data_IF_676133771620
#
_entry.id   IF_676133771620
#
_cell.length_a   1.000
_cell.length_b   1.000
_cell.length_c   1.000
_cell.angle_alpha   90.00
_cell.angle_beta   90.00
_cell.angle_gamma   90.00
#
_symmetry.space_group_name_H-M   'P 1'
#
loop_
_entity.id
_entity.type
_entity.pdbx_description
1 polymer ?
#
# COMPACT_ATOMS: atom_id res chain seq x y z
N UNK A 1 37.26 -71.26 77.67
CA UNK A 1 38.38 -70.18 77.11
C UNK A 1 38.14 -69.94 75.99
N UNK A 2 37.42 -69.02 75.21
CA UNK A 2 37.00 -68.76 73.63
C UNK A 2 37.36 -67.16 73.72
N UNK A 3 38.26 -66.77 72.86
CA UNK A 3 38.47 -65.84 72.57
C UNK A 3 37.39 -65.37 71.16
N UNK A 4 36.84 -64.02 71.34
CA UNK A 4 36.15 -63.97 70.12
C UNK A 4 36.81 -62.65 69.21
N UNK A 5 37.18 -62.97 68.08
CA UNK A 5 37.98 -61.82 67.42
C UNK A 5 36.48 -60.80 66.61
N UNK A 6 36.56 -59.53 66.88
CA UNK A 6 35.17 -58.87 66.09
C UNK A 6 36.50 -58.14 64.86
N UNK A 7 35.96 -58.64 63.86
CA UNK A 7 36.20 -57.94 62.63
C UNK A 7 35.88 -56.69 62.01
N UNK A 8 36.03 -55.70 62.02
CA UNK A 8 35.64 -54.42 61.49
C UNK A 8 35.14 -54.53 60.38
N UNK A 9 33.55 -53.48 59.79
CA UNK A 9 33.34 -53.56 58.80
C UNK A 9 33.92 -52.22 58.23
N UNK A 10 34.14 -52.32 56.99
CA UNK A 10 34.54 -51.52 55.91
C UNK A 10 33.06 -50.35 55.38
N UNK A 11 32.88 -49.56 55.47
CA UNK A 11 31.54 -49.29 54.86
C UNK A 11 32.27 -48.35 53.80
N UNK A 12 32.35 -48.49 52.76
CA UNK A 12 33.19 -47.71 50.87
C UNK A 12 31.08 -46.58 50.80
N UNK A 13 31.82 -45.52 50.97
CA UNK A 13 30.62 -44.66 50.53
C UNK A 13 31.23 -44.43 48.74
N UNK A 14 30.17 -44.46 47.94
CA UNK A 14 30.40 -44.33 46.67
C UNK A 14 30.05 -42.78 46.36
N UNK A 15 30.91 -42.24 46.11
CA UNK A 15 30.78 -40.54 45.67
C UNK A 15 30.30 -40.74 44.25
N UNK A 16 28.70 -40.82 43.74
CA UNK A 16 27.89 -40.81 42.56
C UNK A 16 28.34 -39.22 42.34
N UNK A 17 29.51 -38.87 41.12
CA UNK A 17 29.27 -37.45 40.52
C UNK A 17 28.47 -37.35 39.19
N UNK A 18 27.29 -36.86 39.91
CA UNK A 18 26.05 -36.45 38.65
C UNK A 18 27.37 -35.21 38.08
N UNK A 19 27.53 -35.57 36.77
CA UNK A 19 27.83 -34.50 35.62
C UNK A 19 26.87 -34.17 35.16
N UNK A 20 26.61 -32.46 35.42
CA UNK A 20 25.73 -32.01 34.96
C UNK A 20 25.80 -31.58 33.96
N UNK A 21 25.29 -32.31 32.81
CA UNK A 21 25.18 -31.95 31.14
C UNK A 21 24.21 -30.44 30.96
N UNK A 22 24.81 -29.22 31.04
CA UNK A 22 24.49 -28.49 30.82
C UNK A 22 24.38 -28.47 29.21
N UNK A 23 22.84 -28.54 28.87
CA UNK A 23 22.32 -28.23 27.32
C UNK A 23 22.24 -27.22 27.12
N UNK A 24 23.42 -26.67 26.38
CA UNK A 24 23.00 -25.04 25.82
C UNK A 24 22.56 -25.70 25.00
N UNK A 25 20.79 -24.83 25.44
CA UNK A 25 20.00 -24.99 24.33
C UNK A 25 20.62 -23.19 23.30
N UNK A 26 21.15 -24.05 21.92
CA UNK A 26 21.40 -23.45 20.76
C UNK A 26 20.48 -22.90 20.48
N UNK A 27 20.09 -21.58 21.17
CA UNK A 27 18.92 -21.12 20.29
C UNK A 27 18.94 -20.99 18.98
N UNK A 28 17.79 -21.52 17.86
CA UNK A 28 17.55 -21.69 17.00
C UNK A 28 18.29 -20.23 16.13
N UNK A 29 19.03 -20.67 14.95
CA UNK A 29 19.25 -19.65 14.30
C UNK A 29 18.32 -19.05 13.61
N UNK A 30 18.17 -17.54 13.63
CA UNK A 30 17.22 -16.93 13.23
C UNK A 30 17.25 -17.44 11.11
N UNK A 31 15.61 -17.15 11.11
CA UNK A 31 15.45 -18.03 9.64
C UNK A 31 15.99 -17.02 8.63
N UNK A 32 15.89 -16.04 8.78
CA UNK A 32 16.48 -15.02 7.51
C UNK A 32 18.18 -14.97 7.62
N UNK A 33 19.01 -15.36 8.78
CA UNK A 33 19.87 -15.88 8.21
C UNK A 33 20.95 -15.97 7.33
N UNK A 34 21.72 -15.45 6.22
CA UNK A 34 22.73 -15.81 5.21
C UNK A 34 21.58 -15.85 4.50
N UNK A 35 19.97 -16.06 3.99
CA UNK A 35 19.15 -15.53 3.35
C UNK A 35 18.95 -14.46 2.26
N UNK A 36 18.48 -14.31 1.43
CA UNK A 36 17.95 -12.89 0.74
C UNK A 36 16.73 -12.67 0.58
N UNK A 37 15.92 -11.63 0.89
CA UNK A 37 14.75 -11.45 0.91
C UNK A 37 14.54 -10.61 -0.55
N UNK A 38 13.34 -10.94 -1.20
CA UNK A 38 12.97 -10.36 -2.33
C UNK A 38 11.78 -9.33 -2.09
N UNK A 39 11.94 -7.92 -2.74
CA UNK A 39 10.60 -7.80 -2.76
C UNK A 39 10.40 -6.71 -3.95
N UNK A 40 9.20 -7.61 -4.72
CA UNK A 40 8.77 -7.38 -5.99
C UNK A 40 8.12 -6.30 -5.92
N UNK A 41 8.63 -4.92 -6.96
CA UNK A 41 7.21 -3.71 -7.00
C UNK A 41 6.90 -3.87 -8.42
N UNK A 42 5.36 -3.80 -8.13
CA UNK A 42 4.34 -4.35 -9.06
C UNK A 42 4.40 -2.88 -10.21
N UNK A 43 4.88 -2.16 -10.37
CA UNK A 43 5.33 -1.00 -11.67
C UNK A 43 6.71 -0.83 -12.07
N UNK A 44 6.91 -0.27 -13.21
CA UNK A 44 8.28 -0.23 -14.16
C UNK A 44 9.27 0.95 -12.35
N UNK A 45 10.65 0.97 -13.07
CA UNK A 45 11.36 2.07 -12.18
C UNK A 45 10.78 3.46 -12.83
N UNK A 46 10.98 4.23 -11.18
CA UNK A 46 11.07 5.53 -11.62
C UNK A 46 9.45 6.12 -10.83
N UNK A 47 8.41 5.26 -10.68
CA UNK A 47 7.51 5.42 -10.47
C UNK A 47 7.32 5.98 -8.79
N UNK A 48 6.08 6.20 -8.11
CA UNK A 48 5.53 6.42 -6.70
C UNK A 48 6.07 4.98 -5.67
N UNK A 49 5.73 3.85 -6.74
CA UNK A 49 5.27 2.44 -5.68
C UNK A 49 6.63 1.99 -5.90
N UNK A 50 7.63 2.30 -6.92
CA UNK A 50 9.31 1.76 -7.19
C UNK A 50 10.05 2.62 -6.26
N UNK A 51 9.42 3.72 -5.92
CA UNK A 51 10.30 4.72 -4.49
C UNK A 51 10.26 4.42 -3.66
N UNK A 52 8.76 4.06 -2.89
CA UNK A 52 8.28 3.42 -1.72
C UNK A 52 9.11 2.00 -1.75
N UNK A 53 8.83 1.20 -2.53
CA UNK A 53 9.46 -0.40 -2.31
C UNK A 53 10.53 -0.23 -2.42
N UNK A 54 11.71 0.82 -2.98
CA UNK A 54 13.12 0.85 -2.71
C UNK A 54 13.30 1.42 -1.71
N UNK A 55 12.92 2.15 -1.10
CA UNK A 55 12.90 3.05 0.17
C UNK A 55 12.75 2.02 1.47
N UNK A 56 11.46 0.82 1.31
CA UNK A 56 11.60 0.07 2.11
C UNK A 56 12.76 -1.24 2.19
N UNK A 57 13.04 -1.57 0.98
CA UNK A 57 14.13 -2.52 0.75
C UNK A 57 15.58 -2.25 1.42
N UNK A 58 16.07 -0.81 1.41
CA UNK A 58 16.89 -0.42 1.51
C UNK A 58 16.78 -0.23 3.32
N UNK A 59 15.83 -0.60 4.08
CA UNK A 59 15.89 -0.22 5.51
C UNK A 59 15.24 -1.65 6.34
N UNK A 60 14.37 -2.17 5.44
CA UNK A 60 14.07 -3.65 5.75
C UNK A 60 14.85 -4.92 6.26
N UNK A 61 15.69 -5.13 5.77
CA UNK A 61 16.48 -6.22 6.13
C UNK A 61 17.38 -6.09 7.78
N UNK A 62 17.55 -4.88 8.08
CA UNK A 62 18.47 -4.23 9.00
C UNK A 62 17.17 -4.65 10.25
N UNK A 63 15.88 -4.80 10.03
CA UNK A 63 15.34 -4.73 11.39
C UNK A 63 14.35 -6.51 11.43
N UNK A 64 14.75 -7.20 10.26
CA UNK A 64 15.18 -8.77 10.43
C UNK A 64 15.51 -9.31 10.90
N UNK A 65 15.20 -10.41 12.21
CA UNK A 65 16.26 -11.08 12.56
C UNK A 65 17.47 -11.70 12.00
N UNK A 66 18.57 -11.69 11.59
CA UNK A 66 19.56 -12.10 10.99
C UNK A 66 20.24 -10.89 9.76
N UNK A 67 19.38 -10.30 9.89
CA UNK A 67 19.88 -8.96 8.81
C UNK A 67 20.17 -9.23 7.54
N UNK A 68 18.67 -10.08 7.00
CA UNK A 68 19.13 -10.33 5.54
C UNK A 68 19.44 -9.40 4.44
N UNK A 69 20.41 -9.65 3.19
CA UNK A 69 19.90 -9.22 1.98
C UNK A 69 18.87 -8.90 1.80
N UNK A 70 17.99 -7.56 1.28
CA UNK A 70 16.98 -7.08 0.90
C UNK A 70 17.03 -6.62 -0.72
N UNK A 71 16.58 -7.25 -1.50
CA UNK A 71 16.31 -7.07 -2.83
C UNK A 71 15.13 -6.77 -3.60
N UNK A 72 15.13 -4.67 -3.73
CA UNK A 72 14.11 -4.61 -4.89
C UNK A 72 13.94 -4.97 -6.11
N UNK A 73 12.70 -6.06 -6.95
CA UNK A 73 12.67 -5.93 -8.15
C UNK A 73 11.64 -6.09 -8.99
N UNK A 74 11.67 -4.77 -10.00
CA UNK A 74 10.72 -4.56 -10.71
C UNK A 74 9.82 -5.54 -11.44
N UNK A 75 8.67 -5.80 -11.30
CA UNK A 75 8.00 -7.35 -12.23
C UNK A 75 6.76 -5.79 -12.62
N UNK A 76 6.27 -4.98 -13.91
CA UNK A 76 5.82 -4.54 -14.12
C UNK A 76 4.60 -5.46 -14.66
N UNK A 77 3.43 -4.80 -14.68
CA UNK A 77 2.13 -5.30 -15.83
C UNK A 77 0.83 -5.44 -15.04
N UNK A 78 -0.22 -4.76 -15.57
CA UNK A 78 -1.49 -5.48 -15.27
C UNK A 78 -1.80 -4.37 -13.70
N UNK A 79 -1.42 -3.46 -13.42
CA UNK A 79 -1.40 -2.38 -12.60
C UNK A 79 -0.81 -3.34 -11.35
N UNK A 80 -0.22 -3.97 -11.29
CA UNK A 80 0.55 -4.67 -10.40
C UNK A 80 -0.10 -6.06 -10.54
N UNK A 81 -1.07 -6.01 -11.21
CA UNK A 81 -1.47 -8.16 -11.07
C UNK A 81 -0.38 -9.20 -11.34
N UNK A 82 0.79 -8.77 -12.16
CA UNK A 82 1.79 -9.71 -12.16
C UNK A 82 2.50 -10.02 -11.14
N UNK A 83 2.63 -8.88 -9.64
CA UNK A 83 3.42 -9.46 -8.98
C UNK A 83 2.04 -10.05 -8.07
N UNK A 84 0.80 -9.54 -7.93
CA UNK A 84 -0.19 -10.17 -7.38
C UNK A 84 0.04 -11.77 -7.42
N UNK A 85 -0.47 -11.86 -8.50
CA UNK A 85 -0.55 -13.17 -9.56
C UNK A 85 0.56 -14.47 -9.02
N UNK A 86 1.95 -13.92 -8.89
CA UNK A 86 2.97 -14.32 -8.60
C UNK A 86 3.45 -14.70 -7.39
N UNK A 87 2.76 -13.72 -6.11
CA UNK A 87 2.98 -14.04 -5.16
C UNK A 87 1.94 -15.07 -4.22
N UNK A 88 0.75 -14.48 -5.00
CA UNK A 88 -0.20 -15.49 -4.62
C UNK A 88 -0.52 -17.10 -5.55
N UNK A 89 0.51 -17.51 -5.93
CA UNK A 89 0.53 -18.80 -6.99
C UNK A 89 1.71 -19.45 -6.94
N UNK A 90 2.90 -18.60 -6.98
CA UNK A 90 4.65 -19.11 -7.12
C UNK A 90 5.11 -18.92 -6.43
N UNK A 91 5.29 -17.60 -5.96
CA UNK A 91 6.38 -17.28 -4.91
C UNK A 91 6.83 -18.30 -3.40
N UNK A 92 7.84 -18.19 -3.43
CA UNK A 92 7.98 -18.91 -1.70
C UNK A 92 7.11 -18.34 -0.77
N UNK A 93 6.79 -19.87 -0.40
CA UNK A 93 6.03 -19.37 1.02
C UNK A 93 6.48 -18.99 2.43
N UNK A 94 8.06 -18.91 2.47
CA UNK A 94 8.71 -19.07 3.74
C UNK A 94 9.14 -17.93 4.02
N UNK A 95 8.48 -16.55 3.20
CA UNK A 95 8.81 -15.23 3.71
C UNK A 95 9.81 -14.48 3.03
N UNK A 96 10.52 -15.52 2.24
CA UNK A 96 12.02 -14.46 1.24
C UNK A 96 11.21 -14.07 0.49
N UNK A 97 9.73 -13.81 -0.23
CA UNK A 97 9.43 -13.21 -1.26
C UNK A 97 8.03 -12.30 -0.81
N UNK A 98 7.78 -11.15 -1.00
CA UNK A 98 7.01 -9.94 -1.05
C UNK A 98 6.63 -9.41 -2.37
N UNK A 99 5.38 -8.98 -2.22
CA UNK A 99 5.03 -8.21 -3.36
C UNK A 99 4.83 -6.82 -2.93
N UNK A 100 5.09 -5.47 -3.19
CA UNK A 100 4.75 -3.62 -3.21
C UNK A 100 3.45 -4.12 -4.48
N UNK A 101 2.66 -3.35 -4.29
CA UNK A 101 1.48 -3.31 -5.32
C UNK A 101 0.68 -2.73 -4.63
N UNK A 102 0.20 -1.88 -6.16
CA UNK A 102 -1.23 -0.95 -6.24
C UNK A 102 -2.03 -1.43 -5.51
N UNK A 103 -3.28 -0.24 -5.13
CA UNK A 103 -4.34 -0.35 -4.04
C UNK A 103 -5.09 -1.55 -5.38
N UNK A 104 -5.31 -1.15 -6.39
CA UNK A 104 -6.51 -1.94 -7.41
C UNK A 104 -6.13 -3.51 -7.46
N UNK A 105 -4.74 -3.84 -7.06
CA UNK A 105 -4.51 -4.88 -7.23
C UNK A 105 -5.88 -5.88 -6.10
N UNK A 106 -6.45 -4.76 -5.14
CA UNK A 106 -7.24 -5.79 -3.87
C UNK A 106 -8.66 -4.92 -4.15
N UNK A 107 -8.87 -3.71 -4.97
CA UNK A 107 -10.40 -3.52 -5.62
C UNK A 107 -10.50 -3.99 -6.95
N UNK A 108 -9.97 -4.18 -7.38
CA UNK A 108 -10.25 -4.96 -8.94
C UNK A 108 -10.48 -5.83 -9.00
N UNK A 109 -10.78 -6.94 -8.18
CA UNK A 109 -10.96 -8.38 -7.78
C UNK A 109 -12.31 -8.24 -7.23
N UNK A 110 -12.17 -7.17 -6.60
CA UNK A 110 -14.11 -6.93 -5.39
C UNK A 110 -15.05 -6.83 -7.28
N UNK A 111 -14.81 -5.76 -8.06
CA UNK A 111 -15.17 -5.41 -8.86
C UNK A 111 -15.25 -6.47 -10.38
N UNK A 112 -14.27 -7.42 -10.53
CA UNK A 112 -14.38 -8.61 -11.69
C UNK A 112 -14.06 -9.91 -10.83
N UNK A 113 -14.72 -10.72 -11.11
CA UNK A 113 -14.92 -11.94 -10.64
C UNK A 113 -14.38 -12.98 -10.95
N UNK A 114 -13.69 -12.85 -12.89
CA UNK A 114 -12.50 -13.13 -13.62
C UNK A 114 -11.29 -13.11 -12.86
N UNK A 115 -11.21 -11.65 -12.43
CA UNK A 115 -9.58 -11.06 -11.74
C UNK A 115 -9.84 -12.10 -10.61
N UNK A 116 -10.71 -12.38 -9.39
CA UNK A 116 -10.74 -12.86 -8.57
C UNK A 116 -10.51 -14.17 -8.30
N UNK A 117 -10.71 -15.04 -9.62
CA UNK A 117 -10.14 -16.19 -10.37
C UNK A 117 -8.29 -16.33 -10.18
N UNK A 118 -8.11 -15.42 -10.60
CA UNK A 118 -6.61 -15.46 -10.63
C UNK A 118 -6.10 -15.31 -9.53
N UNK A 119 -6.42 -13.75 -8.78
CA UNK A 119 -5.90 -13.77 -6.99
C UNK A 119 -7.35 -13.66 -6.39
N UNK A 120 -7.32 -14.03 -5.50
CA UNK A 120 -7.86 -13.63 -4.28
C UNK A 120 -7.34 -12.80 -3.08
N UNK A 121 -7.62 -10.99 -2.93
CA UNK A 121 -6.85 -10.18 -1.98
C UNK A 121 -7.12 -10.83 -0.59
N UNK A 122 -8.51 -11.25 -0.11
CA UNK A 122 -8.92 -11.80 1.03
C UNK A 122 -8.01 -12.61 1.34
N UNK A 123 -7.05 -13.42 0.61
CA UNK A 123 -6.35 -14.65 0.97
C UNK A 123 -4.75 -14.21 1.23
N UNK A 124 -4.68 -12.93 0.79
CA UNK A 124 -2.96 -12.87 0.73
C UNK A 124 -2.82 -12.46 2.71
N UNK A 125 -1.67 -12.50 2.81
CA UNK A 125 -1.23 -11.83 4.42
C UNK A 125 -0.56 -10.78 3.80
N UNK A 126 -0.82 -9.70 4.44
CA UNK A 126 -0.03 -8.33 4.44
C UNK A 126 0.57 -7.72 5.63
N UNK A 127 1.55 -7.96 5.23
CA UNK A 127 3.32 -7.81 6.07
C UNK A 127 2.58 -5.89 6.33
N UNK A 128 2.74 -4.76 5.65
CA UNK A 128 2.07 -3.42 6.00
C UNK A 128 1.82 -2.79 4.95
N UNK A 129 1.63 -1.44 4.95
CA UNK A 129 1.46 -0.38 4.11
C UNK A 129 2.19 0.53 4.32
N UNK A 130 3.33 1.12 3.28
CA UNK A 130 4.28 2.05 3.83
C UNK A 130 3.51 3.45 3.95
N UNK A 131 2.44 3.57 2.85
CA UNK A 131 2.11 5.39 2.83
C UNK A 131 0.21 4.69 2.32
N UNK A 132 -0.44 6.12 3.09
CA UNK A 132 -1.48 6.00 3.11
C UNK A 132 -1.98 7.39 2.21
N UNK A 133 -2.18 7.56 0.76
CA UNK A 133 -2.33 8.36 -0.31
C UNK A 133 -3.49 9.32 -0.09
N UNK A 134 -3.11 10.46 -0.51
CA UNK A 134 -4.52 11.20 -0.23
C UNK A 134 -4.60 11.98 -2.12
N UNK A 135 -5.35 11.48 -2.84
CA UNK A 135 -5.62 11.65 -4.32
C UNK A 135 -6.65 13.32 -4.39
N UNK A 136 -6.24 13.65 -5.48
CA UNK A 136 -6.46 15.35 -5.47
C UNK A 136 -6.86 15.67 -6.87
N UNK A 137 -7.79 16.39 -7.58
CA UNK A 137 -8.11 17.33 -8.12
C UNK A 137 -7.24 18.77 -8.82
N UNK A 138 -6.59 18.50 -9.65
CA UNK A 138 -5.89 19.47 -10.14
C UNK A 138 -6.49 20.31 -11.33
N UNK A 139 -6.47 21.54 -11.30
CA UNK A 139 -7.32 22.68 -12.51
C UNK A 139 -6.44 23.52 -12.49
N UNK A 140 -6.87 23.99 -14.36
CA UNK A 140 -5.87 25.50 -14.45
C UNK A 140 -6.69 26.73 -14.25
N UNK A 141 -6.23 27.28 -13.85
CA UNK A 141 -7.36 28.43 -13.45
C UNK A 141 -8.49 29.08 -14.48
N UNK A 142 -7.72 29.20 -15.60
CA UNK A 142 -8.93 29.63 -16.94
C UNK A 142 -9.84 28.16 -17.44
N UNK A 143 -9.74 27.28 -15.96
CA UNK A 143 -10.90 25.51 -16.84
C UNK A 143 -12.20 26.57 -16.73
N UNK A 144 -12.33 27.78 -15.84
CA UNK A 144 -13.56 28.57 -15.47
C UNK A 144 -14.37 27.67 -14.40
N UNK A 145 -14.55 26.60 -13.93
CA UNK A 145 -15.36 26.14 -12.80
C UNK A 145 -14.31 27.00 -11.13
N UNK A 146 -15.26 27.37 -10.73
CA UNK A 146 -14.41 27.94 -9.06
C UNK A 146 -14.81 26.94 -7.93
N UNK A 147 -15.45 26.07 -8.21
CA UNK A 147 -15.96 24.87 -6.91
C UNK A 147 -16.31 23.22 -7.39
N UNK A 148 -15.56 22.79 -7.07
CA UNK A 148 -16.26 21.17 -7.14
C UNK A 148 -17.34 20.89 -7.86
N UNK A 149 -18.40 21.46 -7.32
CA UNK A 149 -20.00 21.09 -7.91
C UNK A 149 -19.66 21.77 -9.17
N UNK A 150 -19.19 23.04 -9.60
CA UNK A 150 -19.76 23.64 -10.48
C UNK A 150 -18.34 22.86 -12.07
N UNK A 151 -17.10 22.12 -11.26
CA UNK A 151 -16.58 21.34 -12.27
C UNK A 151 -16.87 19.90 -12.14
N UNK A 152 -17.94 19.20 -11.37
CA UNK A 152 -18.67 17.91 -11.90
C UNK A 152 -19.60 18.55 -12.73
N UNK A 153 -20.29 19.72 -12.54
CA UNK A 153 -21.39 19.85 -13.51
C UNK A 153 -20.72 20.09 -14.80
N UNK A 154 -19.42 20.69 -15.62
CA UNK A 154 -18.57 20.96 -16.40
C UNK A 154 -18.64 19.73 -17.44
N UNK A 155 -17.94 20.60 -18.69
CA UNK A 155 -17.58 19.79 -19.41
C UNK A 155 -15.94 19.85 -19.89
N UNK A 156 -15.28 20.07 -18.28
CA UNK A 156 -13.62 20.21 -18.08
C UNK A 156 -13.02 19.07 -18.84
N UNK A 157 -12.23 18.98 -19.54
CA UNK A 157 -11.01 18.01 -20.05
C UNK A 157 -10.00 17.53 -19.04
N UNK A 158 -10.40 16.21 -18.40
CA UNK A 158 -9.60 15.86 -18.10
C UNK A 158 -8.68 14.91 -18.50
N UNK A 159 -7.26 15.14 -18.54
CA UNK A 159 -6.03 14.21 -18.58
C UNK A 159 -6.07 13.02 -17.63
N UNK A 160 -6.14 11.95 -18.68
CA UNK A 160 -6.06 10.59 -17.71
C UNK A 160 -4.82 9.56 -18.56
N UNK A 161 -4.22 8.72 -18.27
CA UNK A 161 -3.31 7.55 -18.02
C UNK A 161 -4.93 6.80 -18.77
N UNK A 162 -4.30 5.27 -18.38
CA UNK A 162 -5.44 4.86 -18.60
C UNK A 162 -6.58 3.76 -18.08
N UNK A 163 -7.38 3.11 -18.09
CA UNK A 163 -8.40 2.76 -17.66
C UNK A 163 -7.96 1.50 -16.35
N UNK A 164 -8.63 1.69 -15.22
CA UNK A 164 -8.10 0.63 -14.54
C UNK A 164 -6.31 1.94 -13.21
N UNK A 165 -6.00 2.65 -13.79
CA UNK A 165 -5.86 3.61 -13.42
C UNK A 165 -6.20 4.93 -12.40
N UNK A 166 -5.42 5.36 -11.49
CA UNK A 166 -6.07 6.71 -10.56
C UNK A 166 -6.91 7.44 -11.47
N UNK A 167 -6.07 8.08 -12.00
CA UNK A 167 -6.25 9.34 -13.01
C UNK A 167 -7.67 9.17 -14.21
N UNK A 168 -7.98 7.91 -14.40
CA UNK A 168 -8.83 7.44 -15.12
C UNK A 168 -10.02 7.40 -14.02
N UNK A 169 -9.99 6.37 -13.47
CA UNK A 169 -11.05 5.53 -12.19
C UNK A 169 -11.77 6.85 -11.84
N UNK A 170 -10.54 7.87 -11.29
CA UNK A 170 -11.13 8.56 -9.78
C UNK A 170 -12.20 9.40 -10.79
N UNK A 171 -11.99 10.29 -11.62
CA UNK A 171 -13.27 11.17 -12.78
C UNK A 171 -14.16 10.64 -13.00
N UNK A 172 -13.66 9.21 -14.20
CA UNK A 172 -14.76 7.99 -14.12
C UNK A 172 -15.79 7.80 -13.21
N UNK A 173 -15.59 7.57 -11.50
CA UNK A 173 -16.28 7.70 -10.57
C UNK A 173 -17.02 8.64 -10.43
N UNK A 174 -16.54 9.82 -10.01
CA UNK A 174 -16.89 11.21 -10.15
C UNK A 174 -18.11 11.37 -10.69
N UNK A 175 -17.74 10.94 -12.46
CA UNK A 175 -19.02 11.49 -13.18
C UNK A 175 -19.97 10.52 -12.67
N UNK A 176 -20.43 9.15 -12.78
CA UNK A 176 -21.15 8.03 -12.37
C UNK A 176 -21.73 7.92 -11.25
N UNK A 177 -20.91 8.97 -9.96
CA UNK A 177 -21.63 9.11 -8.70
C UNK A 177 -21.72 10.18 -7.94
N UNK A 178 -21.76 11.38 -8.78
CA UNK A 178 -21.96 12.58 -8.48
C UNK A 178 -23.19 12.77 -9.54
N UNK A 179 -23.28 12.62 -10.44
CA UNK A 179 -23.94 13.18 -11.98
C UNK A 179 -23.32 13.98 -12.24
N UNK A 180 -21.58 13.84 -13.02
CA UNK A 180 -20.90 14.26 -13.21
C UNK A 180 -20.83 14.31 -15.02
N UNK A 181 -19.81 15.58 -15.59
CA UNK A 181 -20.41 15.43 -17.19
C UNK A 181 -18.70 15.82 -17.36
N UNK A 182 -17.24 15.36 -16.72
CA UNK A 182 -16.28 15.18 -16.95
C UNK A 182 -15.77 14.67 -18.47
N UNK A 183 -14.92 15.60 -18.94
CA UNK A 183 -14.51 14.87 -20.67
C UNK A 183 -13.21 14.05 -20.25
N UNK A 184 -13.00 13.13 -20.12
CA UNK A 184 -11.82 12.14 -19.92
C UNK A 184 -11.33 11.93 -21.32
N UNK A 185 -9.74 12.24 -21.70
CA UNK A 185 -8.79 11.75 -22.43
C UNK A 185 -7.96 11.28 -21.68
N UNK A 186 -8.11 10.11 -22.27
CA UNK A 186 -6.97 8.69 -21.83
C UNK A 186 -5.92 8.81 -22.74
N UNK A 187 -4.94 7.94 -22.43
CA UNK A 187 -3.75 7.53 -23.02
C UNK A 187 -2.24 8.14 -22.84
N UNK A 188 -2.40 9.22 -22.24
CA UNK A 188 -0.75 9.77 -21.37
C UNK A 188 -0.30 8.50 -20.77
N UNK A 189 1.13 8.56 -21.31
CA UNK A 189 2.09 7.62 -20.31
C UNK A 189 1.95 7.88 -18.90
N UNK A 190 1.78 8.60 -18.10
CA UNK A 190 1.88 9.08 -16.62
C UNK A 190 1.09 10.57 -16.35
N UNK A 191 1.52 10.88 -15.22
CA UNK A 191 1.17 12.25 -14.60
C UNK A 191 1.51 13.28 -15.43
N UNK A 192 3.15 12.63 -15.47
CA UNK A 192 3.84 14.26 -15.66
C UNK A 192 3.68 14.66 -17.57
N UNK A 193 3.24 13.79 -18.16
CA UNK A 193 2.75 14.30 -19.32
C UNK A 193 1.70 14.86 -19.62
N UNK A 194 0.64 14.34 -18.97
CA UNK A 194 -0.92 14.64 -18.50
C UNK A 194 -0.68 16.50 -18.07
N UNK A 195 0.35 16.81 -16.74
CA UNK A 195 0.42 17.93 -16.69
C UNK A 195 0.95 18.66 -17.48
N UNK A 196 2.57 18.17 -18.22
CA UNK A 196 2.66 19.37 -19.98
C UNK A 196 1.65 19.31 -20.63
N UNK A 197 0.44 17.97 -21.09
CA UNK A 197 -0.45 18.72 -21.90
C UNK A 197 -1.74 19.88 -21.04
N UNK A 198 -1.25 19.93 -19.99
CA UNK A 198 -2.29 21.05 -19.33
C UNK A 198 -1.60 22.55 -19.42
N UNK A 199 -0.20 22.83 -19.44
CA UNK A 199 0.78 23.89 -19.51
C UNK A 199 0.36 24.24 -21.16
N UNK A 200 0.23 23.24 -22.08
CA UNK A 200 -0.11 23.69 -23.34
C UNK A 200 -1.44 24.03 -23.68
N UNK A 201 -2.29 23.96 -22.83
CA UNK A 201 -3.91 23.98 -22.81
C UNK A 201 -4.40 22.73 -23.54
N UNK A 202 -3.78 21.66 -23.76
CA UNK A 202 -4.79 20.35 -24.46
C UNK A 202 -5.53 19.57 -23.61
N UNK A 203 -5.24 20.04 -22.22
CA UNK A 203 -6.35 19.41 -21.02
C UNK A 203 -6.49 20.21 -20.14
N UNK A 204 -7.48 20.48 -19.52
CA UNK A 204 -7.59 21.31 -18.41
C UNK A 204 -7.58 21.31 -16.69
N UNK A 205 -7.50 19.89 -17.04
CA UNK A 205 -7.40 19.10 -15.41
C UNK A 205 -6.28 18.10 -15.26
N UNK A 206 -6.36 17.78 -14.50
CA UNK A 206 -6.14 16.11 -13.69
C UNK A 206 -6.67 15.59 -12.75
N UNK A 207 -7.59 14.69 -12.30
CA UNK A 207 -8.23 14.40 -11.09
C UNK A 207 -7.51 12.19 -10.55
N UNK A 208 -7.82 12.12 -9.28
CA UNK A 208 -6.56 10.66 -9.49
C UNK A 208 -5.41 11.09 -9.25
N UNK A 209 -4.84 12.03 -8.65
CA UNK A 209 -3.41 12.44 -8.58
C UNK A 209 -2.81 12.53 -7.50
N UNK A 210 -1.77 11.48 -6.64
CA UNK A 210 -1.45 11.47 -5.02
C UNK A 210 -1.03 13.00 -4.75
N UNK A 211 -1.02 13.40 -4.15
CA UNK A 211 -0.74 14.69 -3.21
C UNK A 211 0.51 14.73 -2.76
N UNK A 212 1.38 13.28 -2.45
CA UNK A 212 2.41 13.15 -2.64
C UNK A 212 3.64 13.36 -3.85
N UNK A 213 2.63 13.11 -4.81
CA UNK A 213 3.56 13.20 -6.06
C UNK A 213 3.10 14.64 -6.45
N UNK A 214 2.14 15.21 -6.41
CA UNK A 214 2.27 16.72 -6.38
C UNK A 214 3.16 17.50 -6.18
N UNK A 215 3.48 17.30 -4.43
CA UNK A 215 4.42 17.84 -3.38
C UNK A 215 6.01 17.95 -4.68
N UNK A 216 6.57 16.50 -4.77
CA UNK A 216 7.55 15.89 -5.73
C UNK A 216 7.90 16.73 -6.96
N UNK A 217 6.74 16.88 -7.71
CA UNK A 217 6.45 16.87 -9.06
C UNK A 217 6.33 18.59 -9.57
N UNK A 218 5.45 19.13 -8.54
CA UNK A 218 5.22 20.50 -8.85
C UNK A 218 5.21 21.19 -7.20
N UNK A 219 6.51 21.35 -7.23
CA UNK A 219 6.42 22.00 -5.19
C UNK A 219 6.15 23.46 -5.54
N UNK A 220 6.00 23.84 -6.66
CA UNK A 220 5.79 24.88 -7.23
C UNK A 220 3.85 25.54 -7.35
N UNK A 221 3.16 24.68 -7.47
CA UNK A 221 2.02 24.50 -8.00
C UNK A 221 1.16 25.58 -7.08
N UNK A 222 1.25 25.70 -5.84
CA UNK A 222 0.74 26.75 -5.23
C UNK A 222 0.95 28.07 -5.61
N UNK A 223 2.11 28.48 -6.20
CA UNK A 223 2.74 29.94 -6.38
C UNK A 223 2.31 30.49 -7.69
N UNK A 224 2.02 29.24 -8.58
CA UNK A 224 1.92 29.48 -10.20
C UNK A 224 1.08 30.24 -10.64
N UNK A 225 0.59 31.08 -11.39
CA UNK A 225 -0.78 31.52 -11.80
C UNK A 225 -1.64 30.30 -12.79
N UNK A 226 -0.40 29.51 -13.23
CA UNK A 226 -1.50 28.49 -14.28
C UNK A 226 -2.44 27.83 -13.82
N UNK A 227 -2.43 26.80 -12.38
CA UNK A 227 -3.28 26.27 -11.68
C UNK A 227 -3.90 27.08 -10.75
N UNK A 228 -5.43 26.39 -10.62
CA UNK A 228 -6.02 26.91 -9.58
C UNK A 228 -5.81 26.44 -8.34
N UNK A 229 -4.98 25.95 -7.97
CA UNK A 229 -4.29 25.05 -6.72
C UNK A 229 -4.46 23.97 -6.86
N UNK A 230 -4.89 23.05 -5.60
CA UNK A 230 -5.35 21.74 -5.11
C UNK A 230 -7.20 22.30 -5.63
N UNK A 231 -7.86 21.39 -6.08
CA UNK A 231 -8.99 22.01 -6.38
C UNK A 231 -10.44 21.09 -5.98
N UNK A 232 -9.86 20.16 -5.38
CA UNK A 232 -10.73 19.19 -4.38
C UNK A 232 -10.07 18.29 -4.07
N UNK A 233 -10.04 17.68 -2.87
CA UNK A 233 -9.47 15.86 -2.44
C UNK A 233 -10.65 14.83 -2.62
N UNK A 234 -10.32 13.78 -3.28
CA UNK A 234 -10.76 12.75 -3.42
C UNK A 234 -10.08 11.61 -2.33
N UNK A 235 -10.62 11.99 -1.15
CA UNK A 235 -10.27 10.93 -0.07
C UNK A 235 -11.58 11.03 1.00
N UNK A 236 -11.25 9.85 2.02
CA UNK A 236 -12.71 9.93 2.88
C UNK A 236 -12.66 11.13 3.80
N UNK A 237 -11.50 11.75 4.23
CA UNK A 237 -10.88 12.56 5.28
C UNK A 237 -10.59 13.47 4.68
N UNK A 238 -9.63 13.65 3.29
CA UNK A 238 -8.04 14.55 3.31
C UNK A 238 -7.11 14.75 4.21
N UNK A 239 -6.27 15.26 3.33
CA UNK A 239 -5.04 15.33 4.24
C UNK A 239 -4.87 16.75 4.42
N UNK A 240 -4.02 16.88 6.30
CA UNK A 240 -4.26 17.82 6.96
C UNK A 240 -3.59 18.96 6.63
N UNK A 241 -2.46 19.25 6.17
CA UNK A 241 -2.34 20.38 4.62
C UNK A 241 -3.75 20.95 4.30
N UNK A 242 -4.24 19.98 3.46
CA UNK A 242 -5.26 20.38 2.11
C UNK A 242 -6.51 21.05 3.26
N UNK A 243 -6.96 19.92 4.58
CA UNK A 243 -7.81 20.49 5.26
C UNK A 243 -7.64 21.84 5.96
N UNK A 244 -6.25 22.22 5.75
CA UNK A 244 -6.16 23.57 6.69
C UNK A 244 -6.02 24.82 5.81
N UNK A 245 -5.92 24.42 4.48
CA UNK A 245 -6.44 24.90 3.10
C UNK A 245 -7.36 25.44 2.92
N UNK A 246 -8.35 24.17 3.35
CA UNK A 246 -10.06 24.45 3.22
C UNK A 246 -10.55 23.75 1.51
N UNK A 247 -9.40 22.82 1.45
CA UNK A 247 -9.00 22.06 0.21
C UNK A 247 -10.66 21.07 0.16
N UNK A 248 -11.61 21.63 -0.55
CA UNK A 248 -13.49 20.45 0.13
C UNK A 248 -12.71 18.95 -0.32
N UNK A 249 -13.89 18.08 -0.04
CA UNK A 249 -13.69 16.96 -0.03
C UNK A 249 -14.63 16.48 -1.31
N UNK A 250 -14.21 16.12 -2.56
CA UNK A 250 -15.16 15.58 -3.28
C UNK A 250 -16.72 14.35 -3.26
N UNK A 251 -16.25 13.47 -1.62
CA UNK A 251 -17.19 13.11 -0.97
C UNK A 251 -18.22 13.52 -0.87
N UNK A 252 -18.30 14.90 -0.30
CA UNK A 252 -19.39 15.58 0.04
C UNK A 252 -20.35 16.08 -0.75
N UNK A 253 -20.12 16.17 -1.89
CA UNK A 253 -20.98 16.43 -3.52
C UNK A 253 -22.05 14.98 -3.59
N UNK A 254 -21.25 14.09 -2.55
CA UNK A 254 -22.89 12.87 -2.71
C UNK A 254 -24.04 13.45 -2.23
N UNK A 255 -25.17 12.95 -3.24
CA UNK A 255 -26.64 13.55 -3.55
C UNK A 255 -27.37 12.60 -2.51
N UNK A 256 -27.23 11.55 -2.14
CA UNK A 256 -28.11 10.83 -1.37
C UNK A 256 -26.95 9.14 -1.15
N UNK A 257 -27.58 8.68 0.03
CA UNK A 257 -26.24 7.95 1.10
C UNK A 257 -25.81 6.24 -0.08
N UNK A 258 -26.75 6.25 -1.06
CA UNK A 258 -26.61 4.95 -1.57
C UNK A 258 -25.01 5.26 -2.52
N UNK A 259 -25.04 6.79 -3.09
CA UNK A 259 -23.91 7.10 -4.11
C UNK A 259 -22.82 7.51 -3.03
N UNK A 260 -22.77 8.15 -1.46
CA UNK A 260 -21.97 8.08 -0.66
C UNK A 260 -21.06 6.89 -0.41
N UNK A 261 -21.83 5.95 -0.10
CA UNK A 261 -21.05 4.28 0.56
C UNK A 261 -20.52 4.06 -0.65
N UNK A 262 -21.09 3.81 -1.73
CA UNK A 262 -20.13 3.68 -2.71
C UNK A 262 -18.65 4.21 -3.19
N UNK A 263 -19.30 5.63 -3.19
CA UNK A 263 -17.93 6.88 -3.06
C UNK A 263 -16.76 6.13 -1.71
N UNK A 264 -17.71 5.90 -0.48
CA UNK A 264 -16.99 5.42 0.66
C UNK A 264 -15.99 4.37 0.62
N UNK A 265 -16.60 3.33 -0.15
CA UNK A 265 -16.05 2.17 -0.75
C UNK A 265 -14.85 2.31 -1.43
N UNK A 266 -14.92 3.29 -2.57
CA UNK A 266 -13.92 3.35 -3.80
C UNK A 266 -12.89 3.76 -3.25
N UNK A 267 -13.25 5.07 -2.54
CA UNK A 267 -12.40 6.18 -1.68
C UNK A 267 -11.73 5.11 -0.90
N UNK A 268 -11.96 4.11 -0.18
CA UNK A 268 -11.32 3.22 0.64
C UNK A 268 -9.71 2.98 0.70
N UNK A 269 -9.89 2.51 -0.73
CA UNK A 269 -8.93 1.84 -1.34
C UNK A 269 -7.46 3.59 -0.91
N UNK A 270 -7.27 4.44 -0.52
CA UNK A 270 -6.20 5.42 -0.17
C UNK A 270 -5.89 4.81 0.86
N UNK A 271 -6.38 4.51 1.68
CA UNK A 271 -5.70 4.11 3.35
C UNK A 271 -4.63 3.64 3.09
N UNK A 272 -4.82 2.57 1.75
CA UNK A 272 -3.40 1.53 1.58
C UNK A 272 -3.01 1.50 0.43
N UNK A 273 -2.23 2.67 -0.13
CA UNK A 273 -1.94 3.07 -1.15
C UNK A 273 -0.52 2.22 -1.48
N UNK A 274 0.39 1.98 -0.39
CA UNK A 274 1.29 1.23 -0.88
C UNK A 274 1.77 -0.10 -0.12
N UNK A 275 0.59 -1.01 -0.44
CA UNK A 275 0.75 -2.67 0.40
C UNK A 275 1.73 -3.14 0.09
N UNK A 276 2.08 -3.93 1.06
CA UNK A 276 2.92 -5.03 1.11
C UNK A 276 2.12 -6.09 1.11
N UNK A 277 1.93 -7.34 0.47
CA UNK A 277 1.65 -8.34 0.22
C UNK A 277 2.29 -9.99 0.61
N UNK A 278 1.66 -10.82 1.29
CA UNK A 278 2.94 -11.84 1.40
C UNK A 278 2.26 -13.26 1.35
N UNK A 279 2.47 -14.35 0.40
CA UNK A 279 1.38 -15.37 0.37
C UNK A 279 0.70 -15.85 1.02
N UNK A 280 -0.68 -16.20 0.64
CA UNK A 280 -1.61 -16.92 1.75
C UNK A 280 -1.39 -17.89 2.82
N UNK A 281 -0.48 -18.92 2.05
CA UNK A 281 -0.17 -19.60 3.63
C UNK A 281 1.16 -19.77 4.02
N UNK A 282 2.21 -18.12 3.95
CA UNK A 282 3.35 -17.68 5.04
C UNK A 282 3.07 -18.63 6.33
N UNK A 283 3.71 -18.82 7.03
CA UNK A 283 3.95 -19.33 8.40
C UNK A 283 3.41 -18.16 9.34
N UNK A 284 3.00 -18.55 10.03
CA UNK A 284 2.41 -17.38 10.88
C UNK A 284 3.54 -16.96 11.78
N UNK A 285 4.65 -17.29 12.47
CA UNK A 285 5.93 -16.99 12.83
C UNK A 285 7.14 -15.67 11.81
N UNK A 286 6.76 -16.50 10.38
CA UNK A 286 7.32 -15.63 9.63
C UNK A 286 6.54 -14.37 9.44
N UNK A 287 5.31 -14.26 9.10
CA UNK A 287 4.26 -13.61 9.14
C UNK A 287 4.53 -12.17 10.31
N UNK A 288 4.41 -13.09 11.22
CA UNK A 288 4.81 -12.09 12.57
C UNK A 288 5.72 -11.15 12.67
N UNK A 289 7.17 -11.83 12.44
CA UNK A 289 8.34 -11.44 12.18
C UNK A 289 9.03 -10.08 11.59
N UNK A 290 8.24 -10.71 10.12
CA UNK A 290 8.10 -9.71 8.81
C UNK A 290 7.32 -8.27 9.41
N UNK A 291 5.87 -8.33 10.45
CA UNK A 291 5.01 -6.96 10.32
C UNK A 291 5.73 -6.77 11.41
N UNK A 292 6.57 -7.01 12.66
CA UNK A 292 7.55 -6.51 13.42
C UNK A 292 8.58 -5.26 12.48
N UNK A 293 8.86 -6.37 11.57
CA UNK A 293 10.23 -5.85 11.15
C UNK A 293 9.97 -4.53 10.41
N UNK A 294 8.87 -4.77 9.85
CA UNK A 294 8.22 -3.51 9.15
C UNK A 294 7.95 -2.37 9.94
N UNK A 295 7.29 -2.89 10.90
CA UNK A 295 6.43 -1.52 11.79
C UNK A 295 7.86 -0.88 12.53
N UNK A 296 8.96 -1.70 12.59
CA UNK A 296 10.27 -1.21 13.11
C UNK A 296 11.12 -0.37 12.00
N UNK A 297 10.47 -0.82 10.57
CA UNK A 297 11.14 -0.11 9.39
C UNK A 297 10.05 1.50 9.06
N UNK A 298 9.21 1.21 9.24
CA UNK A 298 8.44 2.65 9.01
C UNK A 298 8.76 3.69 10.02
N UNK A 299 9.30 3.20 11.34
CA UNK A 299 9.76 3.97 12.74
C UNK A 299 11.37 4.15 12.34
N UNK A 300 11.84 3.68 11.28
CA UNK A 300 13.66 4.17 11.38
C UNK A 300 13.62 5.56 10.98
N UNK A 301 14.97 6.28 12.04
CA UNK A 301 15.58 7.81 11.36
C UNK A 301 15.83 7.37 10.40
N UNK A 302 16.71 6.44 9.85
CA UNK A 302 17.04 6.75 8.51
C UNK A 302 16.32 6.86 7.42
N UNK A 303 14.98 5.83 7.33
CA UNK A 303 14.08 5.79 6.66
C UNK A 303 13.98 7.17 6.19
N UNK A 304 13.13 7.77 8.13
CA UNK A 304 12.43 8.71 7.72
C UNK A 304 13.01 9.75 6.92
N UNK A 305 14.45 10.53 7.77
CA UNK A 305 15.27 11.33 6.86
C UNK A 305 15.46 10.57 5.70
N UNK A 306 15.72 9.74 5.04
CA UNK A 306 15.61 9.73 3.68
C UNK A 306 14.10 9.94 2.60
N UNK A 307 13.55 9.69 3.92
CA UNK A 307 11.81 9.88 3.06
C UNK A 307 11.94 11.48 3.13
N UNK A 308 12.42 12.60 3.91
CA UNK A 308 12.38 13.88 3.82
C UNK A 308 12.92 14.42 3.02
N UNK A 309 14.25 14.03 2.64
CA UNK A 309 15.06 14.51 1.42
C UNK A 309 14.24 14.00 0.22
N UNK A 310 13.66 13.00 -0.18
CA UNK A 310 12.87 12.79 -0.86
C UNK A 310 12.18 13.18 -1.51
N UNK A 311 11.37 14.25 -0.19
CA UNK A 311 9.93 15.12 -0.10
C UNK A 311 9.14 14.40 -0.31
N UNK A 312 9.15 12.77 0.33
CA UNK A 312 7.83 12.22 0.45
C UNK A 312 7.82 11.46 1.57
N UNK A 313 5.97 11.75 2.29
CA UNK A 313 5.33 11.10 3.39
C UNK A 313 5.38 10.12 3.84
N UNK A 314 5.65 9.30 4.94
CA UNK A 314 5.50 8.11 5.29
C UNK A 314 4.17 8.32 6.16
N UNK A 315 3.09 7.58 5.49
CA UNK A 315 1.96 7.26 6.91
C UNK A 315 1.55 5.72 7.00
N UNK A 316 2.67 5.11 7.48
CA UNK A 316 1.92 3.53 7.38
C UNK A 316 1.10 2.80 7.96
N UNK A 317 0.40 2.19 7.69
CA UNK A 317 -0.84 0.48 8.37
C UNK A 317 0.41 -0.06 9.13
N UNK A 318 -0.04 -0.68 9.95
CA UNK A 318 0.44 -2.48 10.70
C UNK A 318 -0.46 -3.32 9.46
N UNK A 319 0.62 -4.24 9.56
CA UNK A 319 -0.15 -5.98 8.39
C UNK A 319 -1.66 -5.89 8.65
N UNK A 320 -2.12 -5.72 10.20
CA UNK A 320 -3.00 -6.55 10.57
C UNK A 320 -4.51 -5.45 10.46
N UNK A 321 -3.69 -4.18 10.25
CA UNK A 321 -4.76 -3.30 9.85
C UNK A 321 -5.12 -3.33 8.73
N UNK A 322 -4.25 -3.32 7.52
CA UNK A 322 -4.38 -3.47 5.89
C UNK A 322 -5.64 -4.76 5.89
N UNK A 323 -5.25 -5.82 6.89
CA UNK A 323 -6.25 -7.30 6.63
C UNK A 323 -7.54 -6.76 7.20
N UNK A 324 -7.78 -5.92 8.32
CA UNK A 324 -8.82 -5.71 8.61
C UNK A 324 -9.83 -4.66 7.82
N UNK A 325 -8.58 -3.95 7.23
CA UNK A 325 -8.82 -3.01 5.68
C UNK A 325 -9.91 -3.96 4.67
N UNK A 326 -9.33 -4.76 3.93
CA UNK A 326 -9.51 -5.39 3.20
C UNK A 326 -10.64 -6.30 3.94
N UNK A 327 -10.39 -6.89 4.56
CA UNK A 327 -11.37 -7.98 5.36
C UNK A 327 -13.56 -7.07 4.76
N UNK A 328 -13.29 -6.04 5.92
CA UNK A 328 -14.27 -4.67 5.68
C UNK A 328 -14.71 -4.41 4.38
N UNK A 329 -13.83 -4.58 3.39
CA UNK A 329 -13.76 -4.26 1.79
C UNK A 329 -14.93 -5.57 1.18
N UNK A 330 -14.48 -6.69 1.39
CA UNK A 330 -14.91 -7.57 0.89
C UNK A 330 -16.47 -8.02 1.25
N UNK A 331 -16.82 -7.45 2.79
CA UNK A 331 -18.17 -7.55 3.12
C UNK A 331 -18.65 -6.29 2.85
N UNK A 332 -18.44 -5.51 1.65
CA UNK A 332 -18.64 -4.54 1.17
C UNK A 332 -20.86 -5.35 0.60
N UNK A 333 -21.64 -4.65 0.73
CA UNK A 333 -22.98 -5.01 0.13
C UNK A 333 -22.79 -5.13 -1.23
N UNK A 334 -23.53 -6.56 -1.90
CA UNK A 334 -23.50 -6.30 -3.37
C UNK A 334 -24.43 -5.49 -4.02
N UNK A 335 -25.07 -4.60 -3.75
CA UNK A 335 -25.75 -3.53 -4.39
C UNK A 335 -24.54 -2.52 -4.52
N UNK A 336 -23.97 -1.97 -3.03
CA UNK A 336 -22.71 -0.86 -3.21
C UNK A 336 -21.80 -1.42 -3.81
N UNK A 337 -21.12 -2.53 -4.37
CA UNK A 337 -20.32 -3.44 -5.56
C UNK A 337 -20.66 -2.53 -7.24
N UNK A 338 -22.17 -3.11 -7.38
CA UNK A 338 -22.45 -2.76 -8.20
C UNK A 338 -22.61 -1.71 -8.66
N UNK A 339 -23.08 -1.10 -7.86
CA UNK A 339 -23.24 0.74 -8.14
C UNK A 339 -21.64 0.95 -8.53
N UNK A 340 -20.59 0.99 -8.14
CA UNK A 340 -18.96 1.36 -7.87
C UNK A 340 -18.81 0.71 -9.67
N UNK A 341 -19.16 -0.40 -9.88
CA UNK A 341 -19.06 -1.21 -11.22
C UNK A 341 -19.78 -0.64 -12.20
N UNK A 342 -21.18 -0.06 -12.32
CA UNK A 342 -21.72 0.63 -13.07
C UNK A 342 -21.02 1.98 -13.41
N UNK A 343 -21.02 2.94 -11.78
CA UNK A 343 -20.22 4.27 -12.14
C UNK A 343 -18.68 4.10 -12.96
N UNK A 344 -18.17 3.00 -12.93
CA UNK A 344 -16.82 3.04 -13.73
C UNK A 344 -17.30 1.80 -15.14
N UNK A 345 -18.44 1.95 -15.20
CA UNK A 345 -18.71 1.39 -16.98
C UNK A 345 -18.09 -0.27 -16.98
N UNK A 346 -18.05 -0.73 -16.09
CA UNK A 346 -17.27 -2.31 -15.30
C UNK A 346 -18.83 -3.15 -15.73
#
# INVERSE_FOLDING_TARGET
>A
MTKHTILPALTGAALTTIFAVSAHAQGAQPFFKDKQVTIAIGSSTGGGLDTYGRLVARHFGKHLAGAPQVIASNMPGAGGGVVASHVYARAPKDGTFVGVVFPSVIVDPLLSESLRKTYDPSKFRYVGNAHSEVLVCLLRRDAGPKTPAELIASNVIIGATAPGSTTFDFPTIANGLLGGNLKIVAGYKGSREVTLAMERNEVQGICGLGWSTVKVQFPDILKTDLFAGVFAQEDLKGHPQLNQMKVPLMLDLAKNETDRRALEMFYSQNSFARPVIAPPEIPADRLTEMRRAFDATMKDPELLAEADKMNIDVHPLAGEEVEKFVARMFETPPETVERVKKALGR
#
